data_IF_316035075737
#
_entry.id   IF_316035075737
#
_cell.length_a   1.000
_cell.length_b   1.000
_cell.length_c   1.000
_cell.angle_alpha   90.00
_cell.angle_beta   90.00
_cell.angle_gamma   90.00
#
_symmetry.space_group_name_H-M   'P 1'
#
loop_
_entity.id
_entity.type
_entity.pdbx_description
1 polymer ?
#
# COMPACT_ATOMS: atom_id res chain seq x y z
N UNK A 1 -6.06 -32.18 -7.08
CA UNK A 1 -6.78 -31.26 -7.91
C UNK A 1 -5.56 -30.47 -8.23
N UNK A 2 -5.65 -30.66 -9.71
CA UNK A 2 -4.55 -30.28 -10.89
C UNK A 2 -4.69 -29.10 -10.80
N UNK A 3 -2.92 -28.33 -10.85
CA UNK A 3 -2.40 -27.01 -11.56
C UNK A 3 -3.15 -26.90 -12.81
N UNK A 4 -4.23 -26.39 -13.62
CA UNK A 4 -4.33 -26.00 -14.72
C UNK A 4 -3.57 -25.25 -14.89
N UNK A 5 -2.08 -25.14 -16.12
CA UNK A 5 -1.64 -24.21 -16.33
C UNK A 5 -3.00 -23.80 -17.73
N UNK A 6 -3.44 -22.75 -16.46
CA UNK A 6 -3.88 -21.33 -17.42
C UNK A 6 -2.54 -20.63 -18.56
N UNK A 7 -2.38 -21.26 -19.72
CA UNK A 7 -1.53 -20.78 -20.78
C UNK A 7 -2.53 -19.22 -21.09
N UNK A 8 -1.83 -18.39 -20.24
CA UNK A 8 -2.25 -16.87 -20.09
C UNK A 8 -2.40 -16.55 -21.83
N UNK A 9 -3.82 -16.61 -22.51
CA UNK A 9 -4.11 -15.99 -23.91
C UNK A 9 -3.76 -14.72 -24.14
N UNK A 10 -2.69 -14.51 -25.03
CA UNK A 10 -2.37 -13.30 -25.48
C UNK A 10 -3.24 -12.65 -26.06
N UNK A 11 -3.45 -11.07 -25.97
CA UNK A 11 -4.34 -10.31 -26.44
C UNK A 11 -4.40 -9.79 -27.86
N UNK A 12 -5.24 -9.81 -28.48
CA UNK A 12 -5.86 -10.02 -29.93
C UNK A 12 -6.89 -8.84 -30.10
N UNK A 13 -6.70 -8.40 -31.18
CA UNK A 13 -7.68 -7.57 -31.81
C UNK A 13 -9.01 -7.47 -31.42
N UNK A 14 -9.58 -8.65 -31.17
CA UNK A 14 -10.99 -9.40 -31.02
C UNK A 14 -11.42 -9.14 -29.34
N UNK A 15 -10.42 -8.93 -28.57
CA UNK A 15 -10.60 -8.52 -26.92
C UNK A 15 -10.86 -7.23 -26.76
N UNK A 16 -10.97 -6.81 -27.42
CA UNK A 16 -11.58 -4.75 -27.01
C UNK A 16 -12.52 -4.81 -28.77
N UNK A 17 -13.55 -3.57 -28.26
CA UNK A 17 -13.96 -3.30 -28.88
C UNK A 17 -13.63 -2.03 -29.58
N UNK A 18 -14.47 -1.23 -30.62
CA UNK A 18 -14.39 0.21 -31.26
C UNK A 18 -13.31 0.07 -31.75
N UNK A 19 -12.12 -0.78 -31.85
CA UNK A 19 -10.72 -0.24 -32.53
C UNK A 19 -10.63 0.19 -33.80
N UNK A 20 -10.04 1.56 -33.59
CA UNK A 20 -9.37 2.38 -34.92
C UNK A 20 -8.20 2.09 -35.59
N UNK A 21 -8.41 2.13 -37.11
CA UNK A 21 -6.82 1.85 -37.62
C UNK A 21 -6.38 3.31 -37.33
N UNK A 22 -4.99 3.25 -37.79
CA UNK A 22 -3.82 4.53 -37.99
C UNK A 22 -4.74 5.52 -38.63
N UNK A 23 -4.84 7.00 -37.92
CA UNK A 23 -5.39 7.79 -39.32
C UNK A 23 -4.23 8.36 -40.59
N UNK A 24 -4.88 8.87 -41.38
CA UNK A 24 -4.29 9.23 -42.44
C UNK A 24 -3.42 10.50 -41.93
N UNK A 25 -3.82 11.05 -40.63
CA UNK A 25 -3.06 11.93 -40.54
C UNK A 25 -2.45 11.53 -39.39
N UNK A 26 -0.87 10.75 -39.69
CA UNK A 26 0.14 10.28 -38.82
C UNK A 26 1.57 10.40 -39.45
N UNK A 27 2.60 10.32 -38.34
CA UNK A 27 4.07 10.31 -38.53
C UNK A 27 4.66 9.19 -38.64
N UNK A 28 5.38 9.19 -39.16
CA UNK A 28 6.72 7.84 -38.83
C UNK A 28 7.75 8.65 -37.96
N UNK A 29 8.03 8.08 -37.16
CA UNK A 29 9.28 8.47 -35.98
C UNK A 29 10.15 7.54 -36.08
N UNK A 30 11.61 7.69 -36.06
CA UNK A 30 12.69 6.61 -35.50
C UNK A 30 12.96 6.67 -34.39
N UNK A 31 13.01 5.65 -33.69
CA UNK A 31 13.23 5.77 -32.13
C UNK A 31 14.99 5.22 -32.36
N UNK A 32 15.35 5.81 -30.62
CA UNK A 32 16.88 5.29 -30.61
C UNK A 32 16.40 3.64 -30.37
N UNK A 33 17.28 2.84 -31.06
CA UNK A 33 17.70 1.74 -30.66
C UNK A 33 17.26 1.04 -29.08
N UNK A 34 16.09 0.56 -29.02
CA UNK A 34 16.14 -0.14 -27.04
C UNK A 34 16.22 -1.60 -27.37
N UNK A 35 16.88 -2.25 -26.49
CA UNK A 35 16.80 -3.70 -26.79
C UNK A 35 16.64 -4.29 -25.49
N UNK A 36 15.40 -4.96 -25.29
CA UNK A 36 15.09 -6.06 -24.71
C UNK A 36 15.56 -7.59 -24.32
N UNK A 37 15.43 -8.06 -23.41
CA UNK A 37 15.76 -9.50 -23.68
C UNK A 37 14.58 -10.41 -23.43
N UNK A 38 14.80 -12.06 -23.96
CA UNK A 38 14.09 -12.95 -24.17
C UNK A 38 12.92 -13.11 -23.42
N UNK A 39 12.68 -12.65 -22.16
CA UNK A 39 11.36 -12.99 -21.27
C UNK A 39 10.43 -11.85 -21.21
N UNK A 40 11.31 -10.52 -21.52
CA UNK A 40 10.33 -9.05 -21.56
C UNK A 40 9.99 -9.41 -22.85
N UNK A 41 10.39 -10.11 -23.86
CA UNK A 41 9.16 -9.99 -25.31
C UNK A 41 8.25 -10.84 -25.40
N UNK A 42 8.82 -12.03 -24.06
CA UNK A 42 7.50 -13.20 -24.21
C UNK A 42 6.51 -12.74 -23.31
N UNK A 43 6.55 -11.42 -22.61
CA UNK A 43 5.36 -10.85 -21.85
C UNK A 43 5.18 -9.83 -22.71
N UNK A 44 5.79 -9.06 -24.15
CA UNK A 44 5.12 -7.79 -24.68
C UNK A 44 4.07 -8.25 -25.67
N UNK A 45 4.69 -10.03 -26.12
CA UNK A 45 3.96 -10.77 -26.96
C UNK A 45 2.22 -11.94 -26.34
N UNK A 46 2.15 -10.91 -24.95
CA UNK A 46 0.97 -11.15 -24.22
C UNK A 46 0.33 -9.84 -24.35
N UNK A 47 0.48 -8.53 -24.78
CA UNK A 47 -0.04 -7.41 -24.62
C UNK A 47 -0.55 -7.45 -23.38
N UNK A 48 -1.22 -6.06 -23.08
CA UNK A 48 -2.57 -5.73 -21.95
C UNK A 48 -3.81 -5.94 -22.30
N UNK A 49 -4.55 -6.06 -21.86
CA UNK A 49 -6.33 -6.11 -21.57
C UNK A 49 -6.80 -5.49 -20.40
N UNK A 50 -7.23 -4.38 -20.90
CA UNK A 50 -7.91 -3.01 -19.32
C UNK A 50 -9.34 -3.79 -18.70
N UNK A 51 -9.43 -3.48 -17.83
CA UNK A 51 -10.33 -4.46 -16.46
C UNK A 51 -10.95 -3.31 -16.14
N UNK A 52 -10.61 -1.99 -15.86
CA UNK A 52 -11.21 -0.72 -15.69
C UNK A 52 -10.81 0.39 -15.81
N UNK A 53 -11.39 1.51 -15.50
CA UNK A 53 -12.17 3.02 -16.36
C UNK A 53 -10.34 3.08 -16.42
N UNK A 54 -9.33 3.21 -14.84
CA UNK A 54 -8.24 4.07 -14.78
C UNK A 54 -7.46 3.59 -15.62
N UNK A 55 -7.65 2.33 -16.32
CA UNK A 55 -6.77 1.84 -17.08
C UNK A 55 -6.78 1.93 -18.92
N UNK A 56 -6.06 2.69 -19.14
CA UNK A 56 -6.06 4.09 -20.29
C UNK A 56 -5.88 3.36 -21.84
N UNK A 57 -5.49 2.08 -21.59
CA UNK A 57 -4.69 1.71 -22.71
C UNK A 57 -5.01 0.20 -23.11
N UNK A 58 -5.72 -0.13 -23.92
CA UNK A 58 -5.34 -1.73 -24.93
C UNK A 58 -4.26 -1.93 -25.79
N UNK A 59 -3.77 -3.04 -25.49
CA UNK A 59 -1.69 -3.51 -25.88
C UNK A 59 -2.50 -4.39 -26.29
N UNK A 60 -1.87 -4.67 -27.59
CA UNK A 60 -2.03 -6.42 -28.35
C UNK A 60 -0.54 -6.15 -29.18
N UNK A 61 -0.11 -7.52 -29.40
CA UNK A 61 1.08 -7.40 -30.74
C UNK A 61 0.47 -8.44 -31.43
N UNK A 62 0.85 -8.42 -32.63
CA UNK A 62 0.43 -9.48 -33.96
C UNK A 62 1.35 -9.12 -34.64
N UNK A 63 2.07 -10.21 -35.80
CA UNK A 63 3.40 -9.85 -36.60
C UNK A 63 4.76 -8.91 -35.82
N UNK A 64 4.89 -7.96 -36.96
CA UNK A 64 6.09 -7.17 -35.98
C UNK A 64 5.43 -6.14 -35.67
N UNK A 65 4.30 -6.12 -35.03
CA UNK A 65 4.05 -4.57 -34.42
C UNK A 65 3.15 -4.57 -33.43
N UNK A 66 3.51 -3.32 -32.44
CA UNK A 66 2.94 -3.61 -30.75
C UNK A 66 1.60 -2.21 -31.09
N UNK A 67 0.55 -2.89 -30.75
CA UNK A 67 -0.69 -1.46 -31.29
C UNK A 67 -0.95 -0.99 -30.13
N UNK A 68 -0.98 0.24 -29.76
CA UNK A 68 -1.36 0.75 -28.44
C UNK A 68 -2.95 2.00 -28.49
N UNK A 69 -3.90 1.34 -28.54
CA UNK A 69 -5.36 2.02 -28.60
C UNK A 69 -5.34 2.55 -27.17
N UNK A 70 -5.99 3.56 -26.95
CA UNK A 70 -6.81 4.34 -26.16
C UNK A 70 -8.06 3.17 -25.57
N UNK A 71 -8.58 2.57 -24.10
CA UNK A 71 -9.40 1.81 -24.15
C UNK A 71 -10.62 2.53 -24.26
N UNK A 72 -11.01 3.97 -24.12
CA UNK A 72 -11.88 4.62 -23.97
C UNK A 72 -12.82 4.83 -25.62
N UNK A 73 -11.64 4.89 -26.50
CA UNK A 73 -12.22 5.50 -27.76
C UNK A 73 -11.43 4.66 -28.85
N UNK A 74 -11.14 3.52 -28.28
CA UNK A 74 -10.35 2.71 -29.78
C UNK A 74 -9.43 3.05 -30.77
N UNK A 75 -8.98 4.69 -30.46
CA UNK A 75 -8.07 5.40 -31.10
C UNK A 75 -6.72 4.45 -31.52
N UNK A 76 -5.94 4.28 -31.79
CA UNK A 76 -4.47 3.85 -32.51
C UNK A 76 -3.59 5.24 -32.31
N UNK A 77 -3.02 5.12 -30.96
CA UNK A 77 -2.32 6.30 -30.56
C UNK A 77 -0.69 5.77 -31.63
N UNK A 78 -0.20 4.81 -30.87
CA UNK A 78 1.13 4.40 -31.40
C UNK A 78 1.31 2.67 -31.98
N UNK A 79 1.70 2.42 -33.21
CA UNK A 79 2.44 1.49 -33.50
C UNK A 79 3.38 1.13 -33.93
N UNK A 80 4.10 0.31 -33.13
CA UNK A 80 5.51 0.27 -32.53
C UNK A 80 5.92 -1.09 -33.56
N UNK A 81 6.83 -0.95 -34.64
CA UNK A 81 7.82 -1.65 -35.11
C UNK A 81 8.95 -2.50 -34.02
N UNK A 82 8.56 -4.14 -33.99
CA UNK A 82 9.24 -4.93 -33.17
C UNK A 82 9.74 -5.92 -34.05
N UNK A 83 11.65 -6.20 -34.36
CA UNK A 83 12.25 -7.24 -35.03
C UNK A 83 13.28 -7.56 -33.67
N UNK A 84 13.58 -9.38 -34.24
CA UNK A 84 14.34 -10.06 -33.69
C UNK A 84 15.94 -9.60 -34.34
N UNK A 85 16.80 -9.50 -33.58
CA UNK A 85 18.23 -8.90 -34.39
C UNK A 85 19.12 -10.38 -34.58
N UNK A 86 19.85 -10.38 -35.10
CA UNK A 86 21.12 -11.48 -35.81
C UNK A 86 21.61 -11.99 -34.01
N UNK A 87 21.27 -11.36 -32.98
CA UNK A 87 21.97 -12.00 -31.64
C UNK A 87 20.88 -12.52 -30.78
N UNK A 88 19.84 -12.49 -31.47
CA UNK A 88 18.22 -13.02 -30.58
C UNK A 88 17.77 -11.67 -29.64
N UNK A 89 18.20 -10.67 -29.57
CA UNK A 89 17.71 -9.34 -28.81
C UNK A 89 16.68 -9.09 -29.71
N UNK A 90 15.66 -8.16 -28.94
CA UNK A 90 14.51 -8.12 -29.98
C UNK A 90 14.70 -6.44 -29.82
N UNK A 91 15.08 -5.56 -31.03
CA UNK A 91 14.79 -4.25 -31.01
C UNK A 91 13.44 -3.29 -31.56
N UNK A 92 13.42 -2.34 -31.08
CA UNK A 92 12.12 -1.45 -31.54
C UNK A 92 13.06 -0.02 -32.15
N UNK A 93 12.87 -0.01 -33.47
CA UNK A 93 13.16 0.31 -34.48
C UNK A 93 12.16 2.06 -34.40
N UNK A 94 10.92 2.07 -34.61
CA UNK A 94 10.39 2.88 -35.75
C UNK A 94 8.93 2.74 -35.18
N UNK A 95 8.01 3.77 -35.25
CA UNK A 95 6.81 3.85 -35.05
C UNK A 95 6.11 4.86 -35.71
N UNK A 96 4.63 4.29 -35.80
CA UNK A 96 3.85 5.20 -36.32
C UNK A 96 3.17 5.89 -35.31
N UNK A 97 2.74 7.33 -35.45
CA UNK A 97 2.15 7.94 -34.37
C UNK A 97 1.25 8.94 -34.88
N UNK A 98 -0.23 8.89 -33.77
CA UNK A 98 -1.52 9.18 -34.83
C UNK A 98 -0.64 11.02 -34.41
N UNK A 99 -1.49 11.83 -35.58
CA UNK A 99 -1.59 13.47 -35.70
C UNK A 99 -2.43 14.20 -35.66
N UNK A 100 -3.84 13.37 -35.41
CA UNK A 100 -5.06 13.91 -35.76
C UNK A 100 -5.29 14.34 -34.39
N UNK A 101 -5.43 15.50 -34.47
CA UNK A 101 -5.69 16.58 -33.08
C UNK A 101 -6.99 16.31 -32.71
N UNK A 102 -7.87 15.75 -33.00
CA UNK A 102 -9.25 15.15 -32.49
C UNK A 102 -9.07 13.88 -31.74
N UNK A 103 -7.90 13.24 -31.89
CA UNK A 103 -7.81 11.71 -31.61
C UNK A 103 -6.81 11.87 -30.57
N UNK A 104 -5.51 12.51 -30.80
CA UNK A 104 -4.69 12.59 -29.82
C UNK A 104 -3.75 14.20 -30.15
N UNK A 105 -3.42 15.00 -28.80
CA UNK A 105 -3.11 16.08 -28.63
C UNK A 105 -1.77 15.80 -28.67
N UNK A 106 -0.72 14.89 -29.20
CA UNK A 106 0.58 15.12 -28.94
C UNK A 106 1.29 15.34 -30.33
N UNK A 107 2.43 16.41 -30.21
CA UNK A 107 2.91 16.75 -30.99
C UNK A 107 4.80 16.79 -31.63
N UNK A 108 4.97 16.37 -30.12
CA UNK A 108 6.76 16.52 -30.05
C UNK A 108 7.00 15.04 -30.28
N UNK A 109 8.14 14.73 -31.42
CA UNK A 109 8.06 13.09 -31.41
C UNK A 109 9.19 12.87 -30.63
N UNK A 110 9.93 13.54 -29.77
CA UNK A 110 10.52 13.26 -28.94
C UNK A 110 10.11 12.97 -27.67
N UNK A 111 9.44 13.31 -27.13
CA UNK A 111 7.96 13.45 -25.33
C UNK A 111 7.39 12.07 -26.55
N UNK A 112 7.04 11.83 -27.40
CA UNK A 112 6.20 10.42 -28.25
C UNK A 112 7.12 9.41 -27.70
N UNK A 113 8.32 9.26 -28.17
CA UNK A 113 9.24 8.14 -28.11
C UNK A 113 9.39 8.06 -26.48
N UNK A 114 9.79 8.76 -25.54
CA UNK A 114 10.16 8.61 -24.12
C UNK A 114 8.30 7.81 -23.88
N UNK A 115 7.46 8.49 -24.24
CA UNK A 115 6.08 7.58 -23.65
C UNK A 115 6.07 6.46 -23.91
N UNK A 116 6.16 5.86 -25.07
CA UNK A 116 5.98 4.76 -25.96
C UNK A 116 7.23 3.77 -25.14
N UNK A 117 8.45 4.42 -24.96
CA UNK A 117 8.95 3.35 -24.13
C UNK A 117 8.65 2.96 -22.25
N UNK A 118 7.84 3.90 -22.05
CA UNK A 118 7.12 4.22 -20.37
C UNK A 118 5.88 3.43 -20.71
N UNK A 119 5.35 3.06 -21.71
CA UNK A 119 3.98 2.11 -21.61
C UNK A 119 4.85 1.00 -21.85
N UNK A 120 5.45 0.68 -22.77
CA UNK A 120 6.27 -0.48 -22.58
C UNK A 120 6.79 -1.21 -21.18
N UNK A 121 7.42 -0.46 -20.70
CA UNK A 121 7.86 -0.81 -19.59
C UNK A 121 6.86 -0.71 -18.39
N UNK A 122 6.33 0.15 -18.42
CA UNK A 122 5.01 -0.35 -18.09
C UNK A 122 4.20 -1.48 -17.96
N UNK A 123 3.51 -1.53 -19.05
CA UNK A 123 2.40 -2.29 -19.09
C UNK A 123 2.58 -3.89 -19.96
N UNK A 124 4.10 -3.74 -20.21
CA UNK A 124 4.50 -5.02 -20.97
C UNK A 124 5.46 -5.87 -20.50
N UNK A 125 6.51 -5.33 -20.03
CA UNK A 125 7.69 -5.82 -19.18
C UNK A 125 7.31 -5.86 -17.93
N UNK A 126 6.94 -4.90 -16.76
CA UNK A 126 6.86 -5.15 -15.64
C UNK A 126 5.86 -6.50 -15.17
N UNK A 127 6.41 -7.36 -14.87
CA UNK A 127 5.51 -8.49 -13.64
C UNK A 127 3.83 -8.14 -13.38
N UNK A 128 2.80 -7.45 -13.90
CA UNK A 128 1.93 -7.36 -13.25
C UNK A 128 0.77 -8.49 -13.18
N UNK A 129 1.81 -9.56 -12.14
CA UNK A 129 0.75 -10.42 -11.51
C UNK A 129 -0.87 -9.81 -11.80
N UNK A 130 -1.48 -10.76 -12.20
CA UNK A 130 -2.98 -10.59 -12.89
C UNK A 130 -3.85 -9.81 -11.77
N UNK A 131 -4.12 -8.36 -12.92
CA UNK A 131 -4.68 -7.83 -11.93
C UNK A 131 -6.03 -7.83 -11.27
N UNK A 132 -5.80 -8.27 -9.71
CA UNK A 132 -6.99 -8.34 -8.49
C UNK A 132 -7.47 -6.75 -8.85
N UNK A 133 -9.13 -6.61 -8.87
CA UNK A 133 -9.24 -5.34 -8.31
C UNK A 133 -9.42 -5.06 -7.35
N UNK A 134 -8.72 -3.62 -7.03
CA UNK A 134 -8.58 -2.99 -5.28
C UNK A 134 -9.27 -3.38 -4.10
N UNK A 135 -10.31 -3.74 -4.61
CA UNK A 135 -11.83 -4.43 -4.21
C UNK A 135 -11.70 -6.13 -3.56
N UNK A 136 -10.96 -6.91 -4.81
CA UNK A 136 -10.84 -7.91 -4.39
C UNK A 136 -9.61 -8.03 -2.98
N UNK A 137 -8.24 -7.71 -3.93
CA UNK A 137 -7.49 -7.92 -2.60
C UNK A 137 -7.60 -7.46 -1.08
N UNK A 138 -8.56 -6.29 -1.41
CA UNK A 138 -9.15 -5.82 -0.19
C UNK A 138 -9.99 -6.91 0.81
N UNK A 139 -11.02 -7.48 0.27
CA UNK A 139 -11.41 -8.88 0.78
C UNK A 139 -11.03 -9.45 1.03
N UNK A 140 -10.21 -10.11 0.06
CA UNK A 140 -9.03 -11.04 0.47
C UNK A 140 -8.23 -11.01 1.89
N UNK A 141 -7.63 -9.76 1.81
CA UNK A 141 -7.34 -9.27 3.34
C UNK A 141 -7.98 -9.82 4.50
N UNK A 142 -9.28 -8.81 4.02
CA UNK A 142 -10.31 -8.70 5.21
C UNK A 142 -10.46 -10.17 5.73
N UNK A 143 -10.30 -11.19 4.88
CA UNK A 143 -10.96 -12.61 4.85
C UNK A 143 -9.79 -13.34 6.03
N UNK A 144 -8.47 -12.64 5.67
CA UNK A 144 -7.18 -13.53 6.53
C UNK A 144 -7.35 -13.61 8.31
N UNK A 145 -7.25 -14.21 8.45
CA UNK A 145 -7.56 -14.67 10.08
C UNK A 145 -6.42 -13.18 10.71
N UNK A 146 -6.82 -12.81 11.83
CA UNK A 146 -6.50 -11.49 12.81
C UNK A 146 -5.87 -10.57 11.52
N UNK A 147 -6.56 -10.25 10.40
CA UNK A 147 -6.08 -9.13 9.99
C UNK A 147 -6.62 -7.62 10.87
N UNK A 148 -5.25 -6.88 10.54
CA UNK A 148 -5.11 -5.52 11.49
C UNK A 148 -6.02 -4.71 10.85
N UNK A 149 -7.06 -4.72 10.04
CA UNK A 149 -7.85 -3.73 9.49
C UNK A 149 -8.88 -4.24 10.20
N UNK A 150 -9.36 -5.38 10.72
CA UNK A 150 -10.17 -5.59 11.88
C UNK A 150 -10.57 -4.68 13.12
N UNK A 151 -11.30 -3.85 13.84
CA UNK A 151 -11.42 -3.24 14.91
C UNK A 151 -11.27 -4.07 16.11
N UNK A 152 -11.75 -5.20 16.06
CA UNK A 152 -11.78 -6.14 17.35
C UNK A 152 -10.47 -6.75 17.52
N UNK A 153 -10.46 -7.13 16.23
CA UNK A 153 -8.72 -7.87 16.33
C UNK A 153 -7.48 -6.79 16.87
N UNK A 154 -7.76 -5.31 16.64
CA UNK A 154 -6.47 -4.25 16.79
C UNK A 154 -7.07 -4.27 18.33
N UNK A 155 -8.00 -4.28 18.76
CA UNK A 155 -8.54 -3.95 20.48
C UNK A 155 -8.00 -5.29 21.54
N UNK A 156 -8.31 -6.22 20.46
CA UNK A 156 -7.74 -7.23 21.71
C UNK A 156 -6.10 -7.56 21.24
N UNK A 157 -5.36 -7.50 20.31
CA UNK A 157 -4.06 -7.70 20.64
C UNK A 157 -3.79 -6.55 21.61
N UNK A 158 -3.48 -5.29 21.86
CA UNK A 158 -3.50 -4.45 22.65
C UNK A 158 -3.80 -5.17 23.88
N UNK A 159 -4.84 -5.71 24.39
CA UNK A 159 -5.46 -6.39 25.73
C UNK A 159 -4.31 -6.96 26.29
N UNK A 160 -3.12 -7.42 26.20
CA UNK A 160 -2.12 -7.70 26.95
C UNK A 160 -1.46 -6.89 27.74
N UNK A 161 -1.10 -5.76 26.61
CA UNK A 161 -0.56 -4.95 27.25
C UNK A 161 -0.95 -3.74 27.99
N UNK A 162 -2.45 -3.33 28.01
CA UNK A 162 -3.26 -2.70 29.03
C UNK A 162 -3.08 -3.43 29.89
N UNK A 163 -3.44 -4.73 30.04
CA UNK A 163 -3.56 -5.47 31.60
C UNK A 163 -2.21 -5.56 32.49
N UNK A 164 -0.84 -5.36 31.43
CA UNK A 164 -0.02 -5.35 32.26
C UNK A 164 0.27 -3.76 32.64
N UNK A 165 0.01 -2.66 32.07
CA UNK A 165 -0.12 -1.29 32.52
C UNK A 165 -0.86 -1.18 33.50
N UNK A 166 -2.19 -1.80 33.55
CA UNK A 166 -3.04 -1.92 34.77
C UNK A 166 -2.72 -2.70 36.08
N UNK A 167 -1.91 -3.73 35.56
CA UNK A 167 -1.45 -4.28 37.16
C UNK A 167 -0.60 -3.68 37.50
N UNK A 168 0.52 -2.67 36.60
CA UNK A 168 1.61 -2.32 37.55
C UNK A 168 0.59 -0.59 37.93
N UNK A 169 -0.27 -0.10 37.55
CA UNK A 169 -0.50 1.00 38.29
C UNK A 169 -1.43 0.31 39.50
N UNK A 170 -1.98 -0.39 39.48
CA UNK A 170 -3.15 -0.90 40.50
C UNK A 170 -1.71 -1.62 41.47
N UNK A 171 -0.89 -1.92 41.52
CA UNK A 171 0.26 -2.07 42.76
C UNK A 171 0.56 -0.75 43.36
N UNK A 172 -0.04 0.14 43.29
CA UNK A 172 -0.01 1.58 43.73
C UNK A 172 -0.80 1.46 45.09
N UNK A 173 -1.76 0.67 44.95
CA UNK A 173 -3.65 0.92 45.60
C UNK A 173 -3.27 -0.37 46.70
N UNK A 174 -3.11 -1.62 46.15
CA UNK A 174 -2.91 -3.08 46.82
C UNK A 174 -1.74 -3.27 47.57
N UNK A 175 -1.81 -5.02 48.43
CA UNK A 175 -0.56 -5.14 48.81
C UNK A 175 0.77 -5.79 48.01
N UNK A 176 0.61 -5.14 46.62
CA UNK A 176 1.18 -5.32 45.85
C UNK A 176 1.57 -7.09 45.24
N UNK A 177 0.47 -8.18 45.91
CA UNK A 177 0.48 -9.49 44.86
C UNK A 177 0.25 -9.55 43.59
N UNK A 178 -0.13 -9.27 43.18
CA UNK A 178 -0.14 -8.76 41.56
C UNK A 178 0.77 -8.23 40.14
N UNK A 179 1.43 -7.31 41.30
CA UNK A 179 2.30 -6.65 40.28
C UNK A 179 3.04 -7.12 39.67
N UNK A 180 3.31 -6.33 38.34
CA UNK A 180 4.40 -6.57 37.05
C UNK A 180 5.40 -5.74 37.12
N UNK A 181 6.84 -6.40 36.51
CA UNK A 181 7.68 -5.75 36.50
C UNK A 181 7.84 -4.74 35.79
N UNK A 182 8.95 -3.63 35.43
CA UNK A 182 8.85 -2.80 34.35
C UNK A 182 9.05 -3.63 32.72
N UNK A 183 9.81 -4.51 33.12
CA UNK A 183 10.57 -5.76 31.94
C UNK A 183 9.33 -6.40 31.49
N UNK A 184 8.17 -6.84 32.24
CA UNK A 184 6.92 -7.42 31.69
C UNK A 184 5.83 -6.09 30.52
N UNK A 185 6.18 -5.05 30.95
CA UNK A 185 5.38 -4.05 30.60
C UNK A 185 6.21 -3.72 29.03
N UNK A 186 7.46 -4.06 29.16
CA UNK A 186 8.05 -3.75 28.06
C UNK A 186 8.24 -5.10 27.16
N UNK A 187 7.92 -6.27 27.76
CA UNK A 187 7.72 -7.01 26.85
C UNK A 187 6.57 -7.57 26.03
N UNK A 188 5.55 -6.97 26.79
CA UNK A 188 4.14 -6.52 25.72
C UNK A 188 4.00 -5.58 24.92
N UNK A 189 5.22 -4.73 25.10
CA UNK A 189 5.49 -3.60 24.47
C UNK A 189 5.92 -4.38 23.09
N UNK A 190 6.75 -4.74 23.18
CA UNK A 190 7.76 -5.28 22.32
C UNK A 190 6.87 -6.64 21.53
N UNK A 191 5.93 -6.90 21.99
CA UNK A 191 5.15 -8.06 20.99
C UNK A 191 4.18 -6.94 19.91
N UNK A 192 3.37 -5.90 20.61
CA UNK A 192 2.57 -5.42 19.94
C UNK A 192 3.77 -4.17 18.65
N UNK A 193 4.67 -3.73 19.28
CA UNK A 193 5.56 -3.65 17.73
C UNK A 193 6.07 -4.72 16.55
N UNK A 194 5.84 -6.11 17.31
CA UNK A 194 6.09 -7.32 16.16
C UNK A 194 5.11 -7.28 15.69
N UNK A 195 3.47 -7.05 15.91
CA UNK A 195 2.20 -7.29 15.58
C UNK A 195 2.64 -6.05 14.48
N UNK A 196 2.72 -4.75 14.81
CA UNK A 196 1.72 -3.97 14.22
C UNK A 196 2.93 -2.89 13.31
N UNK A 197 4.13 -3.52 13.41
CA UNK A 197 5.33 -3.45 11.95
C UNK A 197 5.72 -4.55 11.17
N UNK A 198 4.28 -5.73 11.33
CA UNK A 198 4.00 -6.59 10.36
C UNK A 198 5.22 -8.02 10.13
N UNK A 199 5.46 -8.11 11.61
CA UNK A 199 6.68 -9.53 11.60
C UNK A 199 6.41 -10.28 12.13
N UNK A 200 5.04 -10.03 12.73
CA UNK A 200 4.29 -11.20 13.87
C UNK A 200 3.55 -12.54 13.05
N UNK A 201 4.21 -13.46 12.92
CA UNK A 201 3.47 -14.37 11.56
C UNK A 201 2.10 -14.44 11.95
N UNK A 202 1.40 -14.74 13.58
CA UNK A 202 0.07 -14.80 13.78
C UNK A 202 -0.95 -13.64 13.13
N UNK A 203 -0.24 -12.40 12.77
CA UNK A 203 -0.87 -11.08 12.30
C UNK A 203 -1.38 -11.06 10.81
N UNK A 204 -2.06 -10.33 10.40
CA UNK A 204 -1.95 -10.03 8.85
C UNK A 204 -2.34 -8.42 8.66
N UNK A 205 -1.23 -7.75 8.41
CA UNK A 205 -0.98 -6.18 8.42
C UNK A 205 -1.64 -5.77 7.05
N UNK A 206 -2.26 -4.51 7.17
CA UNK A 206 -2.88 -3.45 6.02
C UNK A 206 -2.23 -2.87 4.95
N UNK A 207 -1.51 -3.84 4.25
CA UNK A 207 -0.79 -3.34 3.36
C UNK A 207 0.53 -2.39 3.65
N UNK A 208 0.14 -1.12 2.81
CA UNK A 208 1.19 0.20 2.92
C UNK A 208 1.13 0.63 4.29
N UNK A 209 -0.34 0.46 5.12
CA UNK A 209 -0.40 1.27 6.18
C UNK A 209 0.49 0.62 7.19
N UNK A 210 0.90 -0.63 7.40
CA UNK A 210 2.00 -0.75 8.79
C UNK A 210 3.13 0.18 7.86
N UNK A 211 3.35 0.95 7.66
CA UNK A 211 5.02 1.35 7.75
C UNK A 211 4.96 2.70 8.34
N UNK A 212 6.46 2.77 8.05
CA UNK A 212 6.88 4.20 9.21
C UNK A 212 6.49 5.70 7.88
N UNK A 213 5.95 5.65 6.75
CA UNK A 213 5.54 6.36 5.49
C UNK A 213 3.74 6.51 6.12
N UNK A 214 3.57 5.68 6.85
CA UNK A 214 2.24 5.75 7.17
C UNK A 214 1.69 5.92 8.43
N UNK A 215 1.37 4.32 9.21
CA UNK A 215 1.18 4.67 10.81
C UNK A 215 2.50 4.77 11.23
N UNK A 216 3.48 4.66 11.10
CA UNK A 216 4.61 5.62 11.56
C UNK A 216 4.55 6.74 12.06
N UNK A 217 4.09 8.29 10.86
CA UNK A 217 3.80 9.19 10.94
C UNK A 217 2.37 9.47 12.33
N UNK A 218 1.46 8.80 11.72
CA UNK A 218 0.16 8.81 12.29
C UNK A 218 0.57 8.79 14.34
N UNK A 219 1.44 7.52 14.77
CA UNK A 219 2.13 7.45 15.73
C UNK A 219 2.29 8.73 16.46
N UNK A 220 3.43 9.29 15.44
CA UNK A 220 4.30 10.29 16.08
C UNK A 220 3.58 11.36 16.29
N UNK A 221 2.28 12.03 15.29
CA UNK A 221 1.53 12.68 15.27
C UNK A 221 0.05 12.65 16.62
N UNK A 222 -0.34 11.58 16.74
CA UNK A 222 -0.96 11.30 17.27
C UNK A 222 -1.07 11.10 18.87
N UNK A 223 0.35 10.16 19.33
CA UNK A 223 0.99 9.76 20.21
C UNK A 223 1.56 11.65 20.80
N UNK A 224 2.18 12.07 20.31
CA UNK A 224 2.75 13.53 20.70
C UNK A 224 3.86 13.34 20.96
N UNK A 225 4.76 12.89 20.02
CA UNK A 225 6.34 12.13 19.84
C UNK A 225 6.37 13.13 19.02
N UNK A 226 8.30 13.46 18.64
CA UNK A 226 8.97 14.79 18.19
C UNK A 226 8.98 14.34 16.89
N UNK A 227 8.80 14.92 15.87
CA UNK A 227 8.76 14.75 14.51
C UNK A 227 10.30 15.31 14.40
N UNK A 228 10.95 15.87 14.29
CA UNK A 228 12.29 15.79 14.32
C UNK A 228 13.14 14.62 14.84
N UNK A 229 13.09 14.46 16.12
CA UNK A 229 13.58 12.91 16.12
C UNK A 229 13.71 12.02 15.85
N UNK A 230 12.34 11.46 15.14
CA UNK A 230 11.65 10.39 14.22
C UNK A 230 11.84 10.37 13.13
N UNK A 231 12.17 11.35 12.23
CA UNK A 231 11.86 11.18 10.79
C UNK A 231 12.61 10.48 9.91
N UNK A 232 13.85 10.05 10.48
CA UNK A 232 14.67 8.99 10.06
C UNK A 232 14.35 7.65 10.70
N UNK A 233 13.79 7.16 11.99
CA UNK A 233 13.89 6.11 12.43
C UNK A 233 13.04 5.20 11.94
N UNK A 234 13.33 3.89 12.52
CA UNK A 234 12.55 2.83 12.47
C UNK A 234 11.31 2.13 12.84
N UNK A 235 10.46 1.56 12.00
CA UNK A 235 8.47 1.46 12.64
C UNK A 235 9.10 1.30 14.22
N UNK A 236 9.91 0.18 13.99
CA UNK A 236 9.57 -0.49 15.39
C UNK A 236 10.12 0.67 16.95
N UNK A 237 11.34 1.46 16.45
CA UNK A 237 12.24 2.51 17.07
C UNK A 237 10.60 3.05 17.69
N UNK A 238 9.77 3.78 16.50
CA UNK A 238 8.40 4.71 17.01
C UNK A 238 7.45 4.22 17.38
N UNK A 239 6.81 2.79 17.05
CA UNK A 239 6.48 2.10 18.13
C UNK A 239 6.79 1.78 19.17
N UNK A 240 7.46 1.50 19.95
CA UNK A 240 8.05 1.42 21.39
C UNK A 240 8.34 2.64 22.22
N UNK A 241 8.81 3.85 21.76
CA UNK A 241 8.86 4.94 21.98
C UNK A 241 7.35 5.33 22.16
N UNK A 242 6.32 6.01 20.73
CA UNK A 242 4.81 5.43 21.53
C UNK A 242 4.23 4.88 22.33
N UNK A 243 3.99 3.32 22.37
CA UNK A 243 3.73 2.67 23.64
C UNK A 243 4.12 3.14 24.41
N UNK A 244 5.62 3.32 25.19
CA UNK A 244 5.90 3.83 26.23
C UNK A 244 5.61 5.44 26.60
N UNK A 245 5.42 5.98 25.90
CA UNK A 245 4.33 7.30 25.95
C UNK A 245 3.14 7.25 26.40
N UNK A 246 2.44 5.78 25.87
CA UNK A 246 0.97 5.74 26.29
C UNK A 246 1.04 5.25 28.01
N UNK A 247 1.56 4.37 28.17
CA UNK A 247 2.21 3.66 29.31
C UNK A 247 2.36 4.89 30.29
N UNK A 248 3.23 5.64 29.90
CA UNK A 248 3.34 6.92 30.76
C UNK A 248 2.37 8.00 31.09
N UNK A 249 1.62 8.23 30.10
CA UNK A 249 1.01 9.19 30.27
C UNK A 249 -0.42 8.49 31.35
N UNK A 250 -0.73 7.32 30.94
CA UNK A 250 -1.68 6.50 31.94
C UNK A 250 -0.88 6.75 33.35
N UNK A 251 0.37 6.60 33.47
CA UNK A 251 0.92 6.86 35.18
C UNK A 251 0.05 8.20 35.48
N UNK A 252 0.98 9.37 34.93
CA UNK A 252 0.44 10.95 34.90
C UNK A 252 -0.57 10.63 35.44
N UNK A 253 -1.96 10.20 34.65
CA UNK A 253 -2.92 10.96 34.48
C UNK A 253 -3.60 10.16 36.08
N UNK A 254 -2.83 9.09 36.67
CA UNK A 254 -3.45 8.55 38.13
C UNK A 254 -2.62 9.77 38.89
N UNK A 255 -1.42 10.24 39.00
CA UNK A 255 -0.78 10.61 39.97
C UNK A 255 -1.04 12.50 39.32
N UNK A 256 -1.63 12.58 38.61
CA UNK A 256 -2.67 13.98 38.85
C UNK A 256 -3.13 14.18 39.61
N UNK A 257 -4.48 13.09 40.06
CA UNK A 257 -5.45 13.05 41.14
C UNK A 257 -6.71 12.61 40.24
N UNK A 258 -6.93 13.24 38.85
CA UNK A 258 -7.83 12.83 38.34
C UNK A 258 -8.68 11.59 38.55
N UNK A 259 -7.75 10.04 38.97
CA UNK A 259 -8.47 8.99 39.36
C UNK A 259 -9.01 9.11 40.79
N UNK A 260 -9.56 9.76 41.11
CA UNK A 260 -9.63 10.05 42.90
C UNK A 260 -8.83 8.98 43.52
N UNK A 261 -7.63 8.05 43.19
CA UNK A 261 -7.61 6.68 44.16
C UNK A 261 -8.39 6.23 43.73
N UNK A 262 -9.27 5.37 42.56
CA UNK A 262 -10.60 4.62 42.61
C UNK A 262 -9.94 3.76 41.40
N UNK A 263 -9.68 2.34 41.56
CA UNK A 263 -9.65 1.37 40.90
C UNK A 263 -11.02 1.66 39.68
N UNK A 264 -12.08 2.01 40.12
CA UNK A 264 -12.97 1.99 38.74
C UNK A 264 -12.96 3.27 37.60
N UNK A 265 -11.88 4.42 38.34
CA UNK A 265 -11.99 5.48 37.31
C UNK A 265 -10.39 5.48 37.01
N UNK A 266 -9.43 4.56 37.17
CA UNK A 266 -8.27 4.01 36.20
C UNK A 266 -9.00 3.25 35.52
N UNK A 267 -9.76 1.86 35.62
CA UNK A 267 -10.35 1.17 34.63
C UNK A 267 -11.45 2.01 33.50
N UNK A 268 -11.90 3.27 33.64
CA UNK A 268 -12.30 3.99 32.87
C UNK A 268 -11.50 4.98 32.12
N UNK A 269 -10.23 5.20 32.40
CA UNK A 269 -9.37 5.98 31.90
C UNK A 269 -8.48 5.00 31.29
N UNK A 270 -8.09 3.97 31.53
CA UNK A 270 -7.57 2.95 30.88
C UNK A 270 -8.47 2.27 29.60
N UNK A 271 -10.24 2.48 29.43
CA UNK A 271 -10.72 2.10 28.57
C UNK A 271 -10.68 3.00 27.66
N UNK A 272 -10.47 4.30 27.64
CA UNK A 272 -10.80 5.73 27.05
C UNK A 272 -9.52 5.73 26.33
N UNK A 273 -7.98 5.53 26.91
CA UNK A 273 -6.88 5.71 26.08
C UNK A 273 -6.65 4.58 24.99
N UNK A 274 -6.96 3.25 25.63
CA UNK A 274 -7.35 1.99 24.82
C UNK A 274 -8.47 2.22 23.52
N UNK A 275 -9.62 2.77 23.28
CA UNK A 275 -10.39 3.29 22.72
C UNK A 275 -9.78 3.87 21.34
N UNK A 276 -8.57 4.96 21.97
CA UNK A 276 -8.06 5.91 21.24
C UNK A 276 -7.29 5.28 20.67
N UNK A 277 -6.20 4.88 21.28
CA UNK A 277 -5.55 3.63 20.74
C UNK A 277 -5.85 2.52 19.61
N UNK A 278 -6.65 2.07 19.80
CA UNK A 278 -7.53 1.39 18.90
C UNK A 278 -7.52 2.16 17.79
N UNK A 279 -8.36 2.80 17.77
CA UNK A 279 -8.79 3.83 16.50
C UNK A 279 -7.15 4.46 15.55
N UNK A 280 -6.29 4.76 16.61
CA UNK A 280 -5.30 5.42 15.87
C UNK A 280 -4.56 4.12 15.14
N UNK A 281 -4.38 3.13 15.54
CA UNK A 281 -3.55 1.81 14.92
C UNK A 281 -4.37 1.61 13.75
N UNK A 282 -5.84 1.88 13.85
CA UNK A 282 -6.69 1.65 12.79
C UNK A 282 -6.96 2.53 11.93
N UNK A 283 -6.35 4.07 11.41
CA UNK A 283 -5.81 5.23 11.00
C UNK A 283 -7.25 5.82 10.84
N UNK A 284 -8.47 5.26 11.49
CA UNK A 284 -10.05 5.62 11.70
C UNK A 284 -9.71 7.19 12.87
N UNK A 285 -8.77 7.45 13.38
CA UNK A 285 -8.75 7.96 14.49
C UNK A 285 -8.50 9.38 13.65
N UNK A 286 -7.46 9.20 12.44
CA UNK A 286 -7.01 10.56 11.35
C UNK A 286 -8.33 11.58 10.85
N UNK A 287 -9.09 10.72 10.41
CA UNK A 287 -10.68 11.30 10.05
C UNK A 287 -11.49 11.36 10.59
N UNK A 288 -11.65 10.30 11.84
CA UNK A 288 -13.28 10.86 12.84
C UNK A 288 -12.37 11.96 13.79
N UNK A 289 -11.38 11.70 14.20
CA UNK A 289 -10.60 12.90 15.39
C UNK A 289 -9.50 13.52 14.63
N UNK A 290 -8.97 14.43 13.98
CA UNK A 290 -7.94 14.88 13.68
C UNK A 290 -6.87 15.92 14.21
N UNK A 291 -7.87 16.66 15.16
CA UNK A 291 -7.06 17.44 16.16
C UNK A 291 -6.74 16.93 17.19
N UNK A 292 -7.16 15.77 18.01
CA UNK A 292 -7.20 14.75 19.27
C UNK A 292 -5.59 13.96 19.31
N UNK A 293 -4.89 14.26 20.24
CA UNK A 293 -3.71 13.83 20.22
C UNK A 293 -3.78 13.13 22.15
N UNK A 294 -2.98 12.16 22.28
CA UNK A 294 -2.85 11.46 23.58
C UNK A 294 -2.97 12.63 24.64
N UNK A 295 -1.95 14.05 24.52
CA UNK A 295 -2.19 14.65 25.47
C UNK A 295 -3.47 15.58 25.30
N UNK A 296 -4.20 15.43 24.80
CA UNK A 296 -5.42 16.60 24.65
C UNK A 296 -6.42 15.74 25.13
N UNK A 297 -6.40 14.47 24.83
CA UNK A 297 -7.17 13.33 25.44
C UNK A 297 -7.63 13.50 27.09
N UNK A 298 -6.16 13.63 27.19
CA UNK A 298 -5.79 13.69 28.47
C UNK A 298 -6.10 14.90 29.15
N UNK A 299 -5.40 15.56 28.95
CA UNK A 299 -5.93 17.56 29.05
C UNK A 299 -7.35 17.54 30.28
#
# INVERSE_FOLDING_TARGET
>A
MTQENLELKAATPRDWHDLLEMPAKSVHIDLEPHFYDPEDVVRMKRGFIPKEMEQKWFIYCTDEYIYFHRSWTGNLIYKVYIYEGDDGEWVLTSADVNRDPEQYGGTDNAEDERIIFELIDYYLVQDHAEYQSGLETSLELALKPNYLGNPEVVSNALMPFFEAVYKKLQANFDDGSMAVTSKQVNDEIHQICEIFRGSHPGYNPVGSWNSEKELGQVIIKCFNLDPDYYADENMYCILSEGFAGVALAAKQSIGSGKTHGNIESIQQLLLQIHQFTTSVLLGTHTVTHPKITLKSLLA
#
